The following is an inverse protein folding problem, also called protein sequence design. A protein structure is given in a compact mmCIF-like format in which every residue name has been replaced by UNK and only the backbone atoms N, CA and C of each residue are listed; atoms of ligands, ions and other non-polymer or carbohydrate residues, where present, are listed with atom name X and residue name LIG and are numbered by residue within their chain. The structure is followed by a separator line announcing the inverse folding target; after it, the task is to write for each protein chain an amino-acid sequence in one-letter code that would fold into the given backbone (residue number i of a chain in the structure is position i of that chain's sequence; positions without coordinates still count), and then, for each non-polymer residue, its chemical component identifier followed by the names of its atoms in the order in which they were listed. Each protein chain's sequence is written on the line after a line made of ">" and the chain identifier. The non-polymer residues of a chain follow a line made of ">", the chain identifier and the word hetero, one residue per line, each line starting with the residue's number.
data_IF_299737066988
#
_entry.id   IF_299737066988
#
_cell.length_a   1.000
_cell.length_b   1.000
_cell.length_c   1.000
_cell.angle_alpha   90.00
_cell.angle_beta   90.00
_cell.angle_gamma   90.00
#
_symmetry.space_group_name_H-M   'P 1'
#
loop_
_entity.id
_entity.type
_entity.pdbx_description
1 polymer ?
#
# COMPACT_ATOMS: atom_id res chain seq x y z
N UNK A 1 -11.76 -6.26 -0.60
CA UNK A 1 -10.24 -6.17 -0.42
C UNK A 1 -10.21 -7.48 -0.78
N UNK A 2 -9.42 -7.63 -2.67
CA UNK A 2 -9.33 -8.84 -3.27
C UNK A 2 -7.45 -8.43 -2.93
N UNK A 3 -6.90 -9.56 -2.76
CA UNK A 3 -5.73 -10.49 -2.88
C UNK A 3 -5.41 -10.53 -4.20
N UNK A 4 -4.67 -9.40 -4.45
CA UNK A 4 -3.92 -9.99 -5.94
C UNK A 4 -2.62 -9.83 -5.62
N UNK A 5 -2.06 -11.24 -6.22
CA UNK A 5 -0.42 -11.28 -6.17
C UNK A 5 -0.47 -10.34 -7.77
N UNK A 6 0.01 -9.62 -7.94
CA UNK A 6 0.66 -8.88 -9.15
C UNK A 6 1.64 -8.07 -8.94
N UNK A 7 2.49 -8.85 -10.00
CA UNK A 7 4.36 -8.05 -10.27
C UNK A 7 4.00 -6.67 -10.59
N UNK A 8 4.41 -5.48 -10.35
CA UNK A 8 4.25 -4.25 -11.34
C UNK A 8 5.54 -3.65 -11.57
N UNK A 9 6.06 -3.95 -13.01
CA UNK A 9 6.83 -2.61 -12.91
C UNK A 9 6.42 -1.50 -13.84
N UNK A 10 6.60 -0.46 -14.33
CA UNK A 10 6.80 0.34 -15.59
C UNK A 10 8.23 0.62 -16.38
N UNK A 11 9.02 1.03 -15.82
CA UNK A 11 10.23 1.32 -15.90
C UNK A 11 11.62 0.93 -16.39
N UNK A 12 11.82 -0.09 -15.49
CA UNK A 12 13.28 -0.45 -15.37
C UNK A 12 13.12 -1.56 -14.27
N UNK A 13 13.01 -3.00 -14.62
CA UNK A 13 12.60 -4.30 -13.50
C UNK A 13 14.66 -4.57 -13.42
N UNK A 14 13.91 -4.85 -11.82
CA UNK A 14 15.11 -5.82 -11.21
C UNK A 14 13.85 -7.27 -11.28
N UNK A 15 13.78 -7.80 -11.63
CA UNK A 15 13.15 -9.36 -11.52
C UNK A 15 13.46 -9.68 -10.13
N UNK A 16 12.48 -9.50 -9.17
CA UNK A 16 12.22 -10.03 -8.09
C UNK A 16 11.89 -11.58 -8.29
N UNK A 17 12.11 -12.39 -8.75
CA UNK A 17 11.33 -13.84 -8.39
C UNK A 17 10.54 -13.99 -7.26
N UNK A 18 9.18 -14.05 -7.36
CA UNK A 18 7.86 -14.63 -6.53
C UNK A 18 8.85 -15.96 -5.16
N UNK A 19 9.37 -15.32 -4.28
CA UNK A 19 9.68 -16.02 -3.44
C UNK A 19 8.59 -16.83 -2.23
N UNK A 20 8.60 -18.62 -2.85
CA UNK A 20 7.48 -18.67 -2.34
C UNK A 20 7.23 -18.71 -0.95
N UNK A 21 8.31 -18.56 -0.14
CA UNK A 21 7.93 -18.40 1.38
C UNK A 21 7.61 -17.21 1.60
N UNK A 22 7.32 -16.20 1.06
CA UNK A 22 7.23 -14.43 0.96
C UNK A 22 5.56 -14.88 0.49
N UNK A 23 5.23 -15.69 -0.49
CA UNK A 23 3.77 -15.80 -0.87
C UNK A 23 2.93 -16.65 -0.10
N UNK A 24 3.52 -17.63 0.50
CA UNK A 24 3.04 -18.35 1.40
C UNK A 24 3.01 -17.69 2.67
N UNK A 25 3.26 -16.80 3.54
CA UNK A 25 4.04 -16.10 4.39
C UNK A 25 2.41 -15.05 4.13
N UNK A 26 2.72 -14.33 2.91
CA UNK A 26 1.11 -13.40 2.90
C UNK A 26 0.02 -13.98 2.46
N UNK A 27 -0.35 -15.23 2.24
CA UNK A 27 -1.44 -15.82 2.36
C UNK A 27 -1.81 -16.52 3.90
N UNK A 28 -0.79 -16.57 4.35
CA UNK A 28 -1.02 -17.56 5.57
C UNK A 28 -1.57 -15.97 6.95
N UNK A 29 -1.05 -14.82 6.43
CA UNK A 29 -0.70 -13.40 7.24
C UNK A 29 -2.10 -12.89 7.00
N UNK A 30 -2.94 -13.34 5.49
CA UNK A 30 -4.19 -12.84 4.95
C UNK A 30 -5.73 -13.09 5.97
N UNK A 31 -5.05 -14.77 6.32
CA UNK A 31 -6.06 -15.65 6.97
C UNK A 31 -5.50 -15.31 8.59
N UNK A 32 -4.49 -14.93 9.05
CA UNK A 32 -4.06 -14.94 10.46
C UNK A 32 -4.52 -13.81 11.09
N UNK A 33 -4.67 -12.73 10.55
CA UNK A 33 -4.51 -11.40 10.30
C UNK A 33 -5.92 -10.74 10.23
N UNK A 34 -6.51 -9.73 11.21
CA UNK A 34 -8.05 -8.86 11.22
C UNK A 34 -7.54 -8.73 9.87
N UNK A 35 -8.40 -8.41 8.88
CA UNK A 35 -8.60 -7.63 7.67
C UNK A 35 -8.80 -6.21 8.33
N UNK A 36 -8.10 -5.14 7.44
CA UNK A 36 -8.23 -3.94 8.21
C UNK A 36 -9.77 -3.46 8.25
N UNK A 37 -10.11 -2.64 9.12
CA UNK A 37 -11.25 -2.15 8.87
C UNK A 37 -11.04 -0.98 7.90
N UNK A 38 -11.58 -0.82 6.62
CA UNK A 38 -11.37 0.44 6.08
C UNK A 38 -12.63 0.68 5.86
N UNK A 39 -13.04 2.37 6.66
CA UNK A 39 -14.15 2.93 6.70
C UNK A 39 -15.13 2.58 5.71
N UNK A 40 -16.35 1.99 5.62
CA UNK A 40 -17.35 2.14 4.47
C UNK A 40 -17.36 3.41 3.77
N UNK A 41 -17.06 4.40 3.91
CA UNK A 41 -17.14 5.25 3.96
C UNK A 41 -16.08 5.91 2.15
N UNK A 42 -15.42 5.35 2.26
CA UNK A 42 -14.71 5.28 0.92
C UNK A 42 -14.60 4.31 0.09
N UNK A 43 -14.73 4.91 -0.76
CA UNK A 43 -14.67 3.55 -2.48
C UNK A 43 -13.59 3.87 -3.12
N UNK A 44 -12.07 3.11 -2.17
CA UNK A 44 -10.97 2.62 -2.67
C UNK A 44 -10.70 1.80 -2.83
N UNK A 45 -10.27 0.96 -3.31
CA UNK A 45 -9.75 -0.51 -3.74
C UNK A 45 -8.37 -1.02 -2.69
N UNK A 46 -8.21 -1.77 -2.10
CA UNK A 46 -6.72 -1.84 -1.66
C UNK A 46 -6.60 -2.98 -1.99
N UNK A 47 -5.32 -3.26 -2.37
CA UNK A 47 -4.44 -4.31 -2.66
C UNK A 47 -3.46 -4.86 -1.66
N UNK A 48 -2.75 -6.15 -1.64
CA UNK A 48 -1.69 -6.08 -1.35
C UNK A 48 -0.68 -6.98 -2.02
N UNK A 49 0.49 -6.83 -1.86
CA UNK A 49 1.33 -7.61 -2.48
C UNK A 49 2.54 -7.70 -1.57
N UNK A 50 3.29 -8.74 -2.16
CA UNK A 50 4.46 -9.54 -1.72
C UNK A 50 6.09 -8.67 -1.66
N UNK A 51 6.31 -7.84 -2.14
CA UNK A 51 7.27 -7.15 -2.87
C UNK A 51 7.20 -5.68 -3.88
N UNK A 52 7.87 -4.81 -3.25
CA UNK A 52 8.07 -3.29 -3.73
C UNK A 52 7.70 -2.22 -2.59
N UNK A 53 7.36 -1.25 -2.91
CA UNK A 53 6.94 -0.14 -2.08
C UNK A 53 6.65 -0.49 -0.78
N UNK A 54 6.37 0.03 0.20
CA UNK A 54 5.78 -0.13 1.17
C UNK A 54 4.21 0.53 1.35
N UNK A 55 3.68 1.29 0.45
CA UNK A 55 2.94 1.74 0.21
C UNK A 55 2.70 2.83 -1.60
N UNK A 56 1.65 2.14 -2.49
CA UNK A 56 1.81 3.45 -3.37
C UNK A 56 0.37 3.55 -3.83
N UNK A 57 -0.32 4.83 -4.19
CA UNK A 57 -1.77 5.05 -4.24
C UNK A 57 -1.44 5.76 -5.92
N UNK A 58 -2.88 4.92 -6.19
CA UNK A 58 -3.30 5.62 -7.89
C UNK A 58 -4.64 5.84 -8.01
N UNK A 59 -4.25 7.19 -8.38
CA UNK A 59 -5.29 8.51 -8.25
C UNK A 59 -6.44 7.84 -9.39
N UNK A 60 -5.75 7.65 -10.82
CA UNK A 60 -6.66 7.04 -12.10
C UNK A 60 -7.33 5.93 -12.00
N UNK A 61 -7.26 5.15 -10.60
CA UNK A 61 -7.48 3.76 -10.59
C UNK A 61 -8.24 3.50 -8.81
N UNK A 62 -8.80 4.41 -8.19
CA UNK A 62 -8.95 4.69 -7.01
C UNK A 62 -8.49 3.78 -6.33
N UNK A 63 -7.20 3.31 -6.47
CA UNK A 63 -6.33 2.20 -5.61
C UNK A 63 -4.92 2.44 -5.33
N UNK A 64 -5.05 1.64 -4.03
CA UNK A 64 -3.61 1.74 -3.12
C UNK A 64 -3.08 -0.03 -3.14
N UNK A 65 -2.14 0.30 -2.72
CA UNK A 65 -1.28 -0.85 -2.91
C UNK A 65 -0.39 -0.78 -1.75
N UNK A 66 -0.06 -2.04 -1.18
CA UNK A 66 0.53 -2.33 0.65
C UNK A 66 1.24 -3.02 0.29
N UNK A 67 2.52 -3.07 0.65
CA UNK A 67 3.44 -4.78 1.01
C UNK A 67 3.48 -4.60 2.81
N UNK A 68 2.33 -5.86 3.19
CA UNK A 68 2.48 -6.09 4.82
C UNK A 68 3.60 -6.17 5.55
N UNK A 69 4.65 -7.09 4.36
CA UNK A 69 5.88 -7.42 4.82
C UNK A 69 6.53 -6.46 5.23
N UNK A 70 6.88 -5.20 4.73
CA UNK A 70 7.61 -4.47 5.20
C UNK A 70 6.97 -3.50 6.28
N UNK A 71 5.72 -3.48 6.20
CA UNK A 71 5.01 -3.09 7.37
C UNK A 71 5.27 -3.31 9.03
N UNK A 72 5.80 -4.89 8.63
CA UNK A 72 6.40 -5.43 9.78
C UNK A 72 7.52 -5.73 10.35
N UNK A 73 8.57 -5.01 9.37
CA UNK A 73 9.93 -5.06 9.47
C UNK A 73 10.14 -3.71 9.77
N UNK A 74 8.96 -2.91 9.97
CA UNK A 74 8.85 -1.22 10.30
C UNK A 74 8.15 -1.03 11.93
N UNK A 75 8.84 -0.34 12.57
CA UNK A 75 8.61 0.32 14.15
C UNK A 75 7.59 1.62 13.66
N UNK A 76 7.92 2.00 13.41
CA UNK A 76 7.20 3.45 12.81
C UNK A 76 5.85 3.73 12.38
N UNK A 77 4.93 2.78 11.81
CA UNK A 77 3.55 2.93 11.42
C UNK A 77 2.96 1.39 11.66
N UNK A 78 1.97 1.41 11.96
CA UNK A 78 1.27 0.32 11.71
C UNK A 78 0.31 0.25 9.97
N UNK A 79 -0.31 -0.99 10.10
CA UNK A 79 -0.71 -1.49 8.65
C UNK A 79 -1.86 -0.31 8.21
N UNK A 80 -2.63 -0.09 9.03
CA UNK A 80 -4.11 0.44 9.56
C UNK A 80 -3.38 2.17 8.93
N UNK A 81 -2.21 2.34 9.54
CA UNK A 81 -2.02 3.75 9.48
C UNK A 81 -1.20 4.14 7.91
N UNK A 82 -0.59 3.22 7.34
CA UNK A 82 0.03 3.14 6.49
C UNK A 82 -1.04 3.29 5.24
N UNK A 83 -1.95 1.93 5.42
CA UNK A 83 -3.23 2.27 4.39
C UNK A 83 -3.95 3.34 4.51
N UNK A 84 -3.90 3.88 5.94
CA UNK A 84 -4.47 5.22 5.37
C UNK A 84 -3.88 6.68 5.15
N UNK A 85 -2.69 6.58 5.58
CA UNK A 85 -1.70 7.61 4.63
C UNK A 85 -1.76 7.29 2.91
N UNK A 86 -1.80 6.01 2.38
CA UNK A 86 -2.02 5.97 1.01
C UNK A 86 -3.48 6.74 0.43
N UNK A 87 -4.34 6.66 1.27
CA UNK A 87 -6.21 6.59 0.65
C UNK A 87 -6.61 8.22 0.75
N UNK A 88 -5.11 8.97 1.82
CA UNK A 88 -5.13 10.68 2.17
C UNK A 88 -4.76 10.68 0.85
N UNK A 89 -3.34 10.71 0.36
CA UNK A 89 -2.89 10.96 -1.28
C UNK A 89 -4.35 10.86 -2.16
N UNK A 90 -5.18 9.91 -1.99
CA UNK A 90 -6.38 10.07 -2.97
C UNK A 90 -7.40 10.96 -2.59
N UNK A 91 -7.56 11.32 -1.51
CA UNK A 91 -8.30 12.30 -1.42
C UNK A 91 -8.02 13.93 -1.08
N UNK A 92 -6.25 13.76 -1.82
CA UNK A 92 -5.86 15.26 -1.28
C UNK A 92 -5.15 15.45 -3.03
N UNK A 93 -5.87 15.48 -4.19
CA UNK A 93 -5.01 14.90 -5.22
C UNK A 93 -4.61 16.80 -5.65
N UNK A 94 -4.82 17.43 -5.17
CA UNK A 94 -3.70 18.95 -5.17
C UNK A 94 -2.47 18.79 -4.91
N UNK A 95 -2.20 17.93 -4.29
CA UNK A 95 -0.98 17.32 -3.59
C UNK A 95 -0.01 16.62 -4.88
N UNK A 96 -0.53 16.34 -5.49
CA UNK A 96 0.06 15.39 -6.58
C UNK A 96 0.89 16.25 -7.25
N UNK A 97 1.15 17.18 -7.75
CA UNK A 97 2.44 18.08 -8.40
C UNK A 97 3.19 18.72 -7.38
N UNK A 98 2.97 18.21 -6.26
CA UNK A 98 4.22 18.97 -5.54
C UNK A 98 5.76 18.24 -5.42
N UNK A 99 6.79 18.72 -5.00
CA UNK A 99 7.78 18.19 -4.73
C UNK A 99 7.95 16.66 -3.46
N UNK A 100 8.15 15.98 -3.82
CA UNK A 100 8.01 14.40 -2.60
C UNK A 100 8.01 14.91 -1.23
N UNK A 101 9.14 15.35 -1.01
CA UNK A 101 9.31 15.93 0.96
C UNK A 101 7.61 17.08 1.02
N UNK A 102 7.63 17.81 0.40
CA UNK A 102 6.33 18.20 0.62
C UNK A 102 4.95 17.70 0.67
N UNK A 103 5.05 17.23 -0.18
CA UNK A 103 3.75 16.49 -0.49
C UNK A 103 3.49 15.62 0.63
N UNK A 104 4.01 14.58 1.02
CA UNK A 104 4.72 13.90 2.24
C UNK A 104 4.75 14.41 3.65
N UNK A 105 4.88 15.42 3.71
CA UNK A 105 4.62 16.45 5.30
C UNK A 105 3.16 17.39 5.22
N UNK A 106 2.39 17.14 4.03
CA UNK A 106 1.47 17.83 4.05
C UNK A 106 0.51 16.37 4.25
N UNK A 107 0.63 15.37 3.81
CA UNK A 107 -0.24 14.37 4.08
C UNK A 107 -0.39 13.46 5.30
N UNK A 108 1.27 13.88 6.29
CA UNK A 108 1.04 13.45 7.26
C UNK A 108 0.41 14.29 8.54
N UNK A 109 -0.55 15.70 7.93
CA UNK A 109 -1.04 16.20 8.90
C UNK A 109 -2.48 15.94 9.06
N UNK A 110 -3.05 14.98 8.26
CA UNK A 110 -3.97 14.09 8.46
C UNK A 110 -4.18 12.76 8.90
#
# INVERSE_FOLDING_TARGET
>A
MIVHARSWNPEGVRVFWPNPLRWLWLMWWHVTNPKPVIEESKQYTVYFVHAGCWGEYRPDRNEVIICPWKVDESIDKTLEELINHELTHLEHPEADDWAYGEKEDYIEQF
#
